data_IF_103086625844
#
_entry.id   IF_103086625844
#
_cell.length_a   1.000
_cell.length_b   1.000
_cell.length_c   1.000
_cell.angle_alpha   90.00
_cell.angle_beta   90.00
_cell.angle_gamma   90.00
#
_symmetry.space_group_name_H-M   'P 1'
#
loop_
_entity.id
_entity.type
_entity.pdbx_description
1 polymer ?
#
# COMPACT_ATOMS: atom_id res chain seq x y z
N UNK A 1 -24.21 -28.68 33.10
CA UNK A 1 -25.46 -28.53 32.32
C UNK A 1 -25.09 -27.62 31.36
N UNK A 2 -23.78 -27.92 30.49
CA UNK A 2 -23.53 -28.63 29.21
C UNK A 2 -23.43 -28.22 28.35
N UNK A 3 -22.80 -27.67 27.29
CA UNK A 3 -22.35 -26.93 26.01
C UNK A 3 -21.39 -27.33 25.26
N UNK A 4 -21.08 -28.02 24.85
CA UNK A 4 -19.41 -28.48 24.21
C UNK A 4 -19.98 -29.15 22.70
N UNK A 5 -19.45 -27.94 22.00
CA UNK A 5 -19.34 -28.41 20.79
C UNK A 5 -18.98 -26.87 20.03
N UNK A 6 -17.43 -27.08 19.06
CA UNK A 6 -16.47 -28.05 18.62
C UNK A 6 -15.38 -27.01 17.77
N UNK A 7 -14.42 -27.11 18.42
CA UNK A 7 -13.15 -26.60 18.05
C UNK A 7 -12.31 -27.46 16.81
N UNK A 8 -12.77 -26.90 15.20
CA UNK A 8 -12.31 -27.55 13.80
C UNK A 8 -10.61 -27.26 14.40
N UNK A 9 -10.31 -28.33 14.71
CA UNK A 9 -8.65 -28.35 14.75
C UNK A 9 -8.10 -28.64 13.29
N UNK A 10 -7.61 -27.76 12.65
CA UNK A 10 -7.21 -27.16 11.02
C UNK A 10 -5.50 -28.34 11.33
N UNK A 11 -5.98 -28.96 10.54
CA UNK A 11 -4.51 -29.73 10.04
C UNK A 11 -3.90 -29.24 8.92
N UNK A 12 -2.57 -28.75 9.39
CA UNK A 12 -1.81 -28.11 8.89
C UNK A 12 -0.99 -29.06 8.17
N UNK A 13 -0.81 -28.98 6.25
CA UNK A 13 0.04 -29.64 5.43
C UNK A 13 0.77 -30.35 6.08
N UNK A 14 1.00 -31.74 6.21
CA UNK A 14 2.81 -32.61 6.54
C UNK A 14 3.36 -32.45 5.55
N UNK A 15 4.30 -31.44 5.87
CA UNK A 15 5.59 -31.56 4.72
C UNK A 15 6.44 -33.03 4.33
N UNK A 16 6.42 -33.33 3.65
CA UNK A 16 7.09 -34.41 2.73
C UNK A 16 8.46 -34.22 3.05
N UNK A 17 9.38 -34.74 4.02
CA UNK A 17 10.56 -34.40 4.46
C UNK A 17 11.38 -35.03 2.68
N UNK A 18 11.95 -34.46 2.50
CA UNK A 18 12.90 -34.65 1.22
C UNK A 18 13.99 -36.09 1.03
N UNK A 19 13.94 -37.01 0.61
CA UNK A 19 14.72 -38.04 0.90
C UNK A 19 16.68 -37.87 1.29
N UNK A 20 16.99 -36.86 1.23
CA UNK A 20 17.90 -36.21 1.98
C UNK A 20 18.04 -36.40 3.30
N UNK A 21 16.78 -36.20 3.81
CA UNK A 21 16.83 -35.83 5.26
C UNK A 21 17.32 -37.64 5.83
N UNK A 22 18.33 -38.06 5.97
CA UNK A 22 18.92 -39.30 6.51
C UNK A 22 18.14 -39.58 7.86
N UNK A 23 17.61 -41.19 7.92
CA UNK A 23 16.91 -41.15 8.86
C UNK A 23 17.67 -41.67 10.10
N UNK A 24 17.57 -41.04 11.20
CA UNK A 24 18.27 -40.98 12.43
C UNK A 24 17.26 -41.95 13.15
N UNK A 25 17.81 -43.31 13.44
CA UNK A 25 17.67 -44.17 13.93
C UNK A 25 18.84 -45.00 14.26
N UNK A 26 19.49 -44.78 15.65
CA UNK A 26 20.80 -45.39 16.29
C UNK A 26 20.42 -46.87 16.54
N UNK A 27 20.07 -47.71 15.90
CA UNK A 27 19.86 -49.50 16.37
C UNK A 27 21.35 -49.27 16.68
N UNK A 28 21.47 -50.16 17.70
CA UNK A 28 23.04 -50.91 18.69
C UNK A 28 23.15 -52.01 17.68
N UNK A 29 24.06 -52.26 16.98
CA UNK A 29 24.87 -53.25 16.50
C UNK A 29 26.19 -53.34 16.87
N UNK A 30 26.70 -54.42 17.16
CA UNK A 30 28.16 -55.21 17.94
C UNK A 30 29.19 -54.34 17.63
N UNK A 31 30.35 -54.17 18.18
CA UNK A 31 31.73 -53.37 18.01
C UNK A 31 32.53 -54.02 17.14
N UNK A 32 32.55 -54.82 16.44
CA UNK A 32 33.51 -55.73 15.68
C UNK A 32 33.74 -55.70 14.60
N UNK A 33 33.26 -54.47 13.69
CA UNK A 33 34.01 -54.15 12.36
C UNK A 33 33.72 -52.12 12.42
N UNK A 34 34.45 -51.52 13.15
CA UNK A 34 35.12 -50.15 13.29
C UNK A 34 36.64 -50.38 12.20
N UNK A 35 36.21 -50.05 11.05
CA UNK A 35 37.14 -48.96 9.78
C UNK A 35 37.69 -47.55 10.89
N UNK A 36 38.88 -47.23 10.98
CA UNK A 36 39.16 -46.21 10.84
C UNK A 36 38.72 -44.47 10.47
N UNK A 37 37.45 -44.47 11.27
CA UNK A 37 36.48 -43.07 11.74
C UNK A 37 37.32 -42.30 10.23
N UNK A 38 36.56 -42.08 9.15
CA UNK A 38 36.89 -41.09 8.10
C UNK A 38 36.83 -39.63 8.99
N UNK A 39 37.99 -38.57 9.06
CA UNK A 39 37.89 -37.28 9.59
C UNK A 39 36.76 -36.68 9.35
N UNK A 40 35.97 -35.92 10.02
CA UNK A 40 34.58 -35.45 10.19
C UNK A 40 35.16 -33.79 9.55
N UNK A 41 35.30 -33.50 8.45
CA UNK A 41 35.62 -32.36 7.92
C UNK A 41 34.75 -31.49 8.36
N UNK A 42 33.36 -31.65 8.38
CA UNK A 42 31.96 -30.40 8.70
C UNK A 42 32.10 -30.73 9.98
N UNK A 43 32.01 -29.54 11.20
CA UNK A 43 31.44 -29.31 11.98
C UNK A 43 30.25 -28.72 12.35
N UNK A 44 29.28 -28.54 12.94
CA UNK A 44 28.01 -27.59 13.08
C UNK A 44 28.71 -25.91 13.58
N UNK A 45 29.81 -26.18 14.54
CA UNK A 45 30.30 -24.92 15.05
C UNK A 45 31.49 -24.35 14.25
N UNK A 46 31.95 -23.25 14.49
CA UNK A 46 32.84 -22.79 13.37
C UNK A 46 34.50 -23.10 14.17
N UNK A 47 34.70 -23.84 13.67
CA UNK A 47 36.28 -24.19 15.11
C UNK A 47 37.51 -23.46 13.59
N UNK A 48 38.78 -23.59 14.30
CA UNK A 48 39.73 -22.63 14.01
C UNK A 48 40.24 -23.24 12.49
N UNK A 49 39.89 -24.58 12.33
CA UNK A 49 40.28 -25.40 10.69
C UNK A 49 39.41 -24.29 10.10
N UNK A 50 37.88 -24.69 9.98
CA UNK A 50 37.17 -24.00 9.08
C UNK A 50 37.32 -22.23 8.80
N UNK A 51 37.80 -21.65 9.55
CA UNK A 51 38.44 -20.28 9.80
C UNK A 51 39.27 -19.96 9.14
N UNK A 52 40.25 -21.03 9.42
CA UNK A 52 41.76 -20.68 8.07
C UNK A 52 41.11 -21.11 6.59
N UNK A 53 40.44 -21.94 6.10
CA UNK A 53 39.64 -22.17 5.35
C UNK A 53 38.88 -21.26 4.56
N UNK A 54 38.00 -20.89 5.61
CA UNK A 54 37.15 -19.57 4.85
C UNK A 54 37.65 -18.66 4.55
N UNK A 55 39.53 -18.10 4.70
CA UNK A 55 39.83 -16.81 4.26
C UNK A 55 40.31 -17.06 2.53
N UNK A 56 39.08 -17.12 1.57
CA UNK A 56 39.67 -16.92 0.24
C UNK A 56 40.25 -15.17 0.12
N UNK A 57 41.63 -15.48 0.10
CA UNK A 57 42.51 -14.06 -0.63
C UNK A 57 41.41 -13.85 -1.96
N UNK A 58 41.11 -13.95 -2.73
CA UNK A 58 40.60 -13.64 -3.97
C UNK A 58 39.43 -13.49 -4.26
N UNK A 59 38.37 -13.82 -3.10
CA UNK A 59 37.27 -13.94 -2.83
C UNK A 59 36.42 -12.72 -3.64
N UNK A 60 37.08 -11.21 -2.81
CA UNK A 60 36.84 -10.14 -3.07
C UNK A 60 36.88 -9.51 -4.87
N UNK A 61 38.29 -10.24 -5.29
CA UNK A 61 38.34 -9.75 -6.47
C UNK A 61 37.52 -10.58 -7.78
N UNK A 62 37.48 -11.77 -7.31
CA UNK A 62 36.00 -12.91 -8.14
C UNK A 62 34.61 -12.12 -8.20
N UNK A 63 34.55 -11.81 -6.90
CA UNK A 63 33.27 -10.69 -7.11
C UNK A 63 33.25 -9.62 -7.93
N UNK A 64 33.93 -9.04 -7.51
CA UNK A 64 34.42 -7.78 -8.46
C UNK A 64 34.39 -7.59 -10.09
N UNK A 65 35.20 -8.73 -10.13
CA UNK A 65 35.35 -9.10 -11.60
C UNK A 65 33.91 -10.04 -12.72
N UNK A 66 33.42 -10.67 -11.67
CA UNK A 66 32.09 -11.43 -12.11
C UNK A 66 30.64 -9.74 -12.27
N UNK A 67 30.72 -8.99 -11.99
CA UNK A 67 29.69 -8.05 -12.06
C UNK A 67 28.68 -8.84 -11.41
N UNK A 68 27.54 -7.67 -11.91
CA UNK A 68 26.06 -7.55 -12.01
C UNK A 68 25.93 -8.79 -13.12
N UNK A 69 25.39 -9.98 -12.55
CA UNK A 69 24.33 -10.78 -13.39
C UNK A 69 23.48 -10.45 -13.75
N UNK A 70 23.67 -10.38 -15.25
CA UNK A 70 22.69 -10.13 -16.27
C UNK A 70 21.24 -11.39 -16.18
N UNK A 71 20.21 -11.45 -15.51
CA UNK A 71 19.49 -12.33 -15.74
C UNK A 71 18.71 -12.12 -16.93
N UNK A 72 18.76 -12.66 -18.23
CA UNK A 72 17.66 -12.29 -19.59
C UNK A 72 16.24 -12.47 -18.82
N UNK A 73 15.79 -12.04 -18.96
CA UNK A 73 14.55 -12.03 -18.08
C UNK A 73 12.89 -11.74 -19.24
N UNK A 74 12.90 -12.87 -19.32
CA UNK A 74 11.93 -13.38 -20.65
C UNK A 74 10.55 -12.35 -20.46
N UNK A 75 10.47 -11.45 -19.51
CA UNK A 75 9.55 -11.13 -18.85
C UNK A 75 9.19 -9.55 -19.44
N UNK A 76 9.82 -8.86 -19.78
CA UNK A 76 10.29 -6.97 -20.33
C UNK A 76 9.00 -6.70 -20.95
N UNK A 77 8.13 -7.71 -21.18
CA UNK A 77 6.59 -7.31 -22.23
C UNK A 77 5.45 -7.79 -21.30
N UNK A 78 5.55 -7.97 -19.69
CA UNK A 78 4.32 -7.77 -18.46
C UNK A 78 4.92 -6.87 -17.50
N UNK A 79 4.51 -5.89 -17.49
CA UNK A 79 3.67 -5.32 -16.20
C UNK A 79 3.96 -5.85 -14.69
N UNK A 80 5.13 -6.38 -14.64
CA UNK A 80 5.30 -6.59 -12.82
C UNK A 80 5.96 -5.36 -12.81
N UNK A 81 4.90 -4.14 -12.25
CA UNK A 81 5.83 -2.85 -11.26
C UNK A 81 6.81 -3.59 -10.34
N UNK A 82 8.21 -3.22 -10.33
CA UNK A 82 8.74 -3.65 -9.41
C UNK A 82 8.33 -3.60 -7.51
N UNK A 83 8.53 -4.65 -7.41
CA UNK A 83 8.26 -4.59 -5.80
C UNK A 83 9.21 -3.65 -5.28
N UNK A 84 10.33 -2.99 -5.45
CA UNK A 84 10.93 -2.23 -5.11
C UNK A 84 10.32 -0.27 -4.75
N UNK A 85 9.32 -0.11 -5.75
CA UNK A 85 8.48 1.13 -6.07
C UNK A 85 7.84 0.89 -4.67
N UNK A 86 7.25 -0.27 -3.53
CA UNK A 86 6.93 -0.16 -2.74
C UNK A 86 7.53 -0.10 -1.47
N UNK A 87 8.58 -0.96 -1.73
CA UNK A 87 9.48 -0.53 -0.55
C UNK A 87 10.27 1.15 -0.64
N UNK A 88 9.90 1.90 -1.53
CA UNK A 88 10.54 2.99 -1.63
C UNK A 88 9.54 3.78 -1.57
N UNK A 89 8.26 3.54 -1.27
CA UNK A 89 7.11 4.30 -0.91
C UNK A 89 6.58 4.10 0.53
N UNK A 90 7.38 2.92 1.04
CA UNK A 90 7.37 2.91 2.33
C UNK A 90 8.20 3.93 3.35
N UNK A 91 9.35 3.71 2.40
CA UNK A 91 10.63 4.58 3.23
C UNK A 91 10.55 5.87 3.28
N UNK A 92 9.67 6.75 2.27
CA UNK A 92 9.59 8.05 2.17
C UNK A 92 8.33 8.21 2.44
N UNK A 93 7.21 7.45 2.92
CA UNK A 93 5.97 7.45 3.99
C UNK A 93 6.78 7.93 5.28
N UNK A 94 7.29 7.03 5.91
CA UNK A 94 8.08 7.21 7.34
C UNK A 94 8.68 8.37 7.18
N UNK A 95 9.53 9.05 6.13
CA UNK A 95 9.95 10.10 6.17
C UNK A 95 9.75 11.72 6.14
N UNK A 96 8.43 11.14 5.72
CA UNK A 96 7.54 12.24 5.48
C UNK A 96 6.53 12.12 6.78
N UNK A 97 6.42 11.12 7.45
CA UNK A 97 5.82 10.93 8.83
C UNK A 97 6.61 11.49 9.99
N UNK A 98 8.08 11.28 10.02
CA UNK A 98 8.97 11.48 10.97
C UNK A 98 9.02 13.01 10.65
N UNK A 99 9.44 13.57 9.73
CA UNK A 99 9.75 15.09 9.49
C UNK A 99 8.16 15.98 10.07
N UNK A 100 6.61 15.53 9.81
CA UNK A 100 5.99 16.10 10.02
C UNK A 100 5.66 15.72 11.64
N UNK A 101 5.82 14.53 12.68
CA UNK A 101 5.70 14.84 13.79
C UNK A 101 6.89 15.76 14.66
N UNK A 102 8.24 15.90 14.12
CA UNK A 102 9.08 16.65 14.34
C UNK A 102 8.23 18.39 14.56
N UNK A 103 7.46 18.68 13.39
CA UNK A 103 6.76 20.12 13.10
C UNK A 103 5.93 20.04 14.05
N UNK A 104 5.89 21.34 14.55
CA UNK A 104 4.59 21.74 15.51
C UNK A 104 3.42 21.91 14.11
N UNK A 105 3.64 22.19 13.03
CA UNK A 105 2.53 22.97 12.08
C UNK A 105 1.83 21.83 11.82
N UNK A 106 0.32 22.34 11.57
CA UNK A 106 -0.41 21.28 11.16
C UNK A 106 -0.08 21.25 9.65
N UNK A 107 -0.28 19.72 9.54
CA UNK A 107 -0.52 19.56 7.75
C UNK A 107 -0.80 19.78 6.93
N UNK A 108 -0.54 20.80 6.08
CA UNK A 108 -1.47 21.28 4.57
C UNK A 108 -1.64 20.32 3.82
N UNK A 109 -2.77 20.87 2.79
CA UNK A 109 -3.72 19.94 1.55
C UNK A 109 -3.79 18.42 2.17
N UNK A 110 -3.92 17.90 4.07
CA UNK A 110 -4.44 16.55 4.65
C UNK A 110 -5.34 17.03 4.94
N UNK A 111 -6.83 16.53 4.15
CA UNK A 111 -7.98 16.57 4.81
C UNK A 111 -8.43 15.54 4.99
N UNK A 112 -9.91 15.01 5.95
CA UNK A 112 -10.64 14.08 5.77
C UNK A 112 -11.49 13.70 4.17
N UNK A 113 -11.59 12.68 4.25
CA UNK A 113 -12.59 12.56 2.77
C UNK A 113 -13.98 13.02 2.85
N UNK A 114 -14.51 13.25 4.32
CA UNK A 114 -15.24 14.10 4.37
C UNK A 114 -15.47 15.62 4.41
N UNK A 115 -14.28 16.27 5.11
CA UNK A 115 -14.50 17.55 4.92
C UNK A 115 -13.66 17.50 3.56
N UNK A 116 -13.28 16.88 3.17
CA UNK A 116 -13.28 17.01 1.59
C UNK A 116 -14.58 17.06 0.45
N UNK A 117 -15.91 15.96 0.63
CA UNK A 117 -16.60 16.66 0.13
C UNK A 117 -17.67 17.83 0.79
N UNK A 118 -17.53 18.14 1.92
CA UNK A 118 -18.17 19.60 2.58
C UNK A 118 -17.41 20.65 1.82
N UNK A 119 -15.65 20.70 1.48
CA UNK A 119 -15.19 21.68 0.91
C UNK A 119 -15.45 21.56 -0.51
N UNK A 120 -16.03 20.74 -1.13
CA UNK A 120 -16.65 20.56 -3.18
C UNK A 120 -17.52 21.19 -2.79
N UNK A 121 -18.70 20.95 -1.74
CA UNK A 121 -20.04 21.45 -1.57
C UNK A 121 -19.36 23.18 -1.87
N UNK A 122 -18.92 23.27 -1.21
CA UNK A 122 -18.81 24.74 -0.31
C UNK A 122 -18.31 25.89 -1.93
N UNK A 123 -17.69 24.90 -2.53
CA UNK A 123 -16.68 25.35 -3.60
C UNK A 123 -17.88 25.65 -4.49
N UNK A 124 -18.66 24.72 -4.81
CA UNK A 124 -20.23 25.37 -5.81
C UNK A 124 -20.85 26.24 -5.93
N UNK A 125 -20.98 27.00 -4.35
CA UNK A 125 -21.43 28.15 -4.18
C UNK A 125 -20.64 29.29 -4.22
N UNK A 126 -19.57 29.33 -4.60
CA UNK A 126 -18.48 30.23 -4.81
C UNK A 126 -18.69 30.72 -6.15
N UNK A 127 -18.69 32.35 -6.35
CA UNK A 127 -19.04 33.06 -7.66
C UNK A 127 -17.74 33.36 -8.12
N UNK A 128 -16.50 33.73 -7.01
CA UNK A 128 -15.78 34.55 -7.55
C UNK A 128 -14.29 33.04 -7.56
N UNK A 129 -13.08 33.44 -8.33
CA UNK A 129 -11.54 33.05 -8.00
C UNK A 129 -11.02 33.32 -6.73
N UNK A 130 -11.36 34.85 -5.53
CA UNK A 130 -11.29 35.24 -4.37
C UNK A 130 -12.02 33.62 -3.44
N UNK A 131 -13.01 34.30 -3.46
CA UNK A 131 -13.75 33.37 -3.13
C UNK A 131 -13.06 31.24 -2.69
N UNK A 132 -13.03 31.27 -3.72
CA UNK A 132 -12.30 29.75 -4.17
C UNK A 132 -11.08 30.26 -2.78
N UNK A 133 -10.38 30.79 -2.89
CA UNK A 133 -8.86 31.26 -2.27
C UNK A 133 -9.21 31.07 -0.30
N UNK A 134 -10.32 31.74 -0.45
CA UNK A 134 -11.04 31.78 1.47
C UNK A 134 -11.12 30.41 1.75
N UNK A 135 -11.87 29.62 0.59
CA UNK A 135 -12.61 28.69 1.02
C UNK A 135 -11.30 27.20 1.17
N UNK A 136 -10.51 27.44 0.47
CA UNK A 136 -9.18 26.69 0.43
C UNK A 136 -8.51 27.16 1.92
N UNK A 137 -8.31 28.37 2.15
CA UNK A 137 -7.84 28.84 3.63
C UNK A 137 -8.40 28.23 4.97
N UNK A 138 -9.76 28.47 4.36
CA UNK A 138 -10.17 27.73 5.52
C UNK A 138 -10.42 26.47 6.06
N UNK A 139 -10.24 25.20 4.69
CA UNK A 139 -9.75 24.16 5.06
C UNK A 139 -8.54 23.91 5.44
N UNK A 140 -7.52 24.49 5.31
CA UNK A 140 -6.05 24.18 5.20
C UNK A 140 -5.10 23.68 3.94
N UNK A 141 -6.10 23.98 2.53
CA UNK A 141 -5.81 23.34 1.34
C UNK A 141 -4.85 24.71 0.49
N UNK A 142 -4.50 24.09 -0.07
CA UNK A 142 -3.74 25.14 -1.31
C UNK A 142 -4.77 25.38 -2.72
N UNK A 143 -4.88 26.80 -2.96
CA UNK A 143 -6.12 26.99 -3.84
C UNK A 143 -5.38 25.96 -5.11
N UNK A 144 -3.92 25.89 -5.35
CA UNK A 144 -3.59 25.01 -6.90
C UNK A 144 -4.23 23.31 -6.64
N UNK A 145 -4.08 23.13 -5.55
CA UNK A 145 -4.15 21.83 -5.24
C UNK A 145 -6.13 21.67 -5.29
N UNK A 146 -6.61 22.27 -4.50
CA UNK A 146 -8.26 22.57 -4.92
C UNK A 146 -8.68 22.15 -5.91
N UNK A 147 -7.66 22.95 -6.90
CA UNK A 147 -8.22 23.12 -8.44
C UNK A 147 -8.16 21.84 -9.19
N UNK A 148 -7.11 21.50 -8.41
CA UNK A 148 -6.33 20.01 -9.85
C UNK A 148 -6.81 19.23 -9.29
N UNK A 149 -7.72 18.95 -7.68
CA UNK A 149 -8.63 17.64 -7.04
C UNK A 149 -9.95 18.18 -8.03
N UNK A 150 -10.28 19.44 -8.07
CA UNK A 150 -11.57 19.45 -8.99
C UNK A 150 -11.72 19.34 -10.32
N UNK A 151 -11.13 19.00 -10.68
CA UNK A 151 -10.68 18.31 -12.39
C UNK A 151 -10.93 16.97 -12.35
N UNK A 152 -11.04 16.56 -11.32
CA UNK A 152 -11.19 15.00 -11.23
C UNK A 152 -12.57 14.37 -10.42
N UNK A 153 -12.56 15.30 -9.26
CA UNK A 153 -13.84 15.17 -8.39
C UNK A 153 -14.62 15.95 -7.75
N UNK A 154 -15.51 15.87 -7.85
CA UNK A 154 -16.87 16.94 -7.51
C UNK A 154 -18.14 16.12 -6.72
N UNK A 155 -18.88 16.70 -6.31
CA UNK A 155 -20.08 16.51 -5.76
C UNK A 155 -21.19 16.75 -6.48
N UNK A 156 -22.29 15.92 -5.91
CA UNK A 156 -23.67 15.88 -6.90
C UNK A 156 -24.57 17.16 -6.70
N UNK A 157 -24.87 17.52 -7.06
CA UNK A 157 -25.94 18.30 -6.25
C UNK A 157 -27.41 18.27 -6.74
N UNK A 158 -28.18 19.01 -6.10
CA UNK A 158 -29.90 18.38 -6.25
C UNK A 158 -30.39 19.43 -7.41
N UNK A 159 -30.92 19.29 -8.54
CA UNK A 159 -31.82 20.17 -9.03
C UNK A 159 -33.15 20.38 -8.27
N UNK A 160 -33.22 21.70 -8.10
CA UNK A 160 -34.56 21.94 -7.85
C UNK A 160 -35.59 22.07 -8.51
N UNK A 161 -35.80 21.90 -9.32
CA UNK A 161 -36.74 21.77 -10.52
C UNK A 161 -37.36 20.52 -10.87
N UNK A 162 -36.36 19.67 -10.57
CA UNK A 162 -36.84 18.07 -10.52
C UNK A 162 -37.27 17.10 -9.32
N UNK A 163 -37.70 17.75 -8.74
CA UNK A 163 -37.90 17.10 -7.31
C UNK A 163 -39.97 16.48 -7.37
N UNK A 164 -39.74 14.96 -7.70
CA UNK A 164 -41.05 14.43 -7.94
C UNK A 164 -41.32 13.97 -6.10
N UNK A 165 -42.91 14.62 -5.46
CA UNK A 165 -43.33 13.63 -4.64
C UNK A 165 -44.37 12.79 -4.83
N UNK A 166 -44.05 11.50 -4.72
CA UNK A 166 -44.93 10.82 -4.73
C UNK A 166 -45.85 10.01 -3.75
N UNK A 167 -47.24 10.13 -2.87
CA UNK A 167 -47.73 9.62 -2.15
C UNK A 167 -48.29 8.50 -2.17
N UNK A 168 -47.80 7.49 -1.69
CA UNK A 168 -48.49 5.87 -1.74
C UNK A 168 -49.62 5.77 -0.95
N UNK A 169 -50.57 4.38 -1.63
CA UNK A 169 -51.92 4.28 -1.11
C UNK A 169 -51.68 3.88 0.15
N UNK A 170 -50.42 3.44 1.10
CA UNK A 170 -50.36 3.62 2.25
C UNK A 170 -49.81 4.95 3.20
N UNK A 171 -49.86 5.77 2.29
CA UNK A 171 -49.30 7.05 3.25
C UNK A 171 -48.33 7.31 2.94
N UNK A 172 -47.52 6.24 2.78
CA UNK A 172 -45.96 6.52 2.57
C UNK A 172 -45.24 7.38 1.28
N UNK A 173 -44.95 8.63 2.05
CA UNK A 173 -44.35 9.93 0.98
C UNK A 173 -42.74 9.29 0.14
N UNK A 174 -42.91 8.89 -0.63
CA UNK A 174 -41.38 9.02 -1.66
C UNK A 174 -41.08 9.92 -2.59
N UNK A 175 -40.07 11.10 -1.92
CA UNK A 175 -39.61 12.12 -2.32
C UNK A 175 -38.40 11.53 -3.39
N UNK A 176 -38.07 11.84 -4.90
CA UNK A 176 -37.38 11.52 -5.94
C UNK A 176 -36.84 12.90 -6.24
N UNK A 177 -34.88 13.24 -6.04
CA UNK A 177 -34.86 13.69 -6.70
C UNK A 177 -33.47 13.87 -7.49
N UNK A 178 -33.72 14.87 -9.04
CA UNK A 178 -32.68 14.75 -9.84
C UNK A 178 -31.56 14.94 -9.36
N UNK A 179 -30.42 14.34 -9.41
CA UNK A 179 -29.03 14.79 -8.97
C UNK A 179 -28.02 15.25 -10.38
N UNK A 180 -27.49 16.30 -10.41
CA UNK A 180 -26.63 17.23 -11.38
C UNK A 180 -25.71 17.52 -10.87
N UNK A 181 -24.66 17.47 -11.74
CA UNK A 181 -23.56 17.80 -11.69
C UNK A 181 -23.41 19.05 -12.09
N UNK A 182 -22.47 19.90 -11.39
CA UNK A 182 -22.47 21.72 -11.65
C UNK A 182 -21.11 21.98 -11.04
N UNK A 183 -20.36 22.87 -11.93
CA UNK A 183 -19.52 23.45 -11.26
C UNK A 183 -19.47 24.59 -11.02
N UNK A 184 -19.05 25.90 -9.99
CA UNK A 184 -18.89 27.39 -9.95
C UNK A 184 -18.47 27.83 -11.53
N UNK A 185 -19.57 29.13 -11.50
CA UNK A 185 -19.58 30.19 -12.39
C UNK A 185 -17.88 30.94 -11.86
N UNK A 186 -17.24 31.01 -12.65
CA UNK A 186 -16.34 32.15 -12.07
C UNK A 186 -16.17 32.94 -12.77
N UNK A 187 -15.90 34.09 -12.23
CA UNK A 187 -15.85 35.76 -12.91
C UNK A 187 -15.18 36.05 -14.31
N UNK A 188 -14.02 34.93 -14.73
CA UNK A 188 -13.39 34.61 -15.33
C UNK A 188 -14.21 33.99 -16.99
N UNK A 189 -15.32 33.36 -16.50
CA UNK A 189 -16.11 32.86 -17.73
C UNK A 189 -17.13 34.01 -18.07
N UNK A 190 -17.16 35.02 -17.03
CA UNK A 190 -18.67 36.88 -17.52
C UNK A 190 -17.46 36.85 -19.16
N UNK A 191 -16.09 36.81 -18.86
CA UNK A 191 -15.51 37.54 -19.77
C UNK A 191 -15.60 36.73 -21.03
N UNK A 192 -15.45 35.52 -21.17
CA UNK A 192 -15.95 34.43 -22.33
C UNK A 192 -17.28 34.88 -22.77
N UNK A 193 -18.21 34.45 -22.31
CA UNK A 193 -19.54 34.86 -22.55
C UNK A 193 -20.29 35.90 -22.12
N UNK A 194 -19.91 37.14 -23.46
CA UNK A 194 -20.24 38.22 -23.35
C UNK A 194 -20.15 39.56 -24.58
N UNK A 195 -20.74 40.06 -25.19
CA UNK A 195 -22.31 40.12 -25.71
C UNK A 195 -22.32 39.04 -26.59
#
# INVERSE_FOLDING_TARGET
MGGSASKSARKLPSRTQPSWAGARTPQPLPEQFRSPKPEVMASETKDSRIESDSKDPHFMSKLSQLGQVQVPNPQVGQRLRPQSDRSLDMIRAREESEQMAASNTIPSNRILALVLSDMLDARKSASSTKEIGEIAKSYGVDTQTLQNVARFINTPSIDANNVTRIVGKDGEEKTTMVATWSEPLLDNEHQRIGP
#
